data_IF_032642498946
#
_entry.id   IF_032642498946
#
_cell.length_a   1.000
_cell.length_b   1.000
_cell.length_c   1.000
_cell.angle_alpha   90.00
_cell.angle_beta   90.00
_cell.angle_gamma   90.00
#
_symmetry.space_group_name_H-M   'P 1'
#
loop_
_entity.id
_entity.type
_entity.pdbx_description
1 polymer ?
#
# COMPACT_ATOMS: atom_id res chain seq x y z
N UNK A 1 7.04 12.65 10.59
CA UNK A 1 8.66 12.52 10.23
C UNK A 1 8.73 11.51 9.16
N UNK A 2 7.99 9.79 9.48
CA UNK A 2 7.82 9.10 8.60
C UNK A 2 7.75 9.48 7.00
N UNK A 3 6.40 9.93 7.02
CA UNK A 3 6.29 10.28 5.32
C UNK A 3 7.26 11.51 4.42
N UNK A 4 7.60 12.21 5.57
CA UNK A 4 8.72 13.05 5.41
C UNK A 4 10.24 12.50 5.14
N UNK A 5 10.47 11.70 5.58
CA UNK A 5 11.75 10.98 5.57
C UNK A 5 11.32 9.93 4.63
N UNK A 6 10.41 9.07 4.21
CA UNK A 6 10.40 8.28 2.91
C UNK A 6 9.79 9.09 1.55
N UNK A 7 9.57 10.76 1.50
CA UNK A 7 9.37 11.30 0.48
C UNK A 7 10.79 11.89 -0.25
N UNK A 8 11.56 11.98 1.27
CA UNK A 8 13.39 12.44 0.60
C UNK A 8 13.74 11.13 0.48
N UNK A 9 13.75 10.28 0.15
CA UNK A 9 14.15 8.62 0.42
C UNK A 9 15.24 8.37 1.52
N UNK A 10 14.86 8.66 2.35
CA UNK A 10 15.34 7.96 3.94
C UNK A 10 14.12 6.94 4.08
N UNK A 11 14.34 6.12 3.18
CA UNK A 11 13.22 5.00 3.66
C UNK A 11 13.84 4.20 4.92
N UNK A 12 15.16 3.57 5.32
CA UNK A 12 15.79 3.09 6.78
C UNK A 12 14.72 3.74 7.95
N UNK A 13 15.16 5.42 7.77
CA UNK A 13 14.55 6.45 8.72
C UNK A 13 13.29 6.05 9.20
N UNK A 14 12.40 6.09 7.92
CA UNK A 14 10.99 6.21 7.71
C UNK A 14 10.47 4.90 8.45
N UNK A 15 10.94 3.95 8.11
CA UNK A 15 10.53 1.98 8.52
C UNK A 15 11.18 2.09 10.22
N UNK A 16 12.21 2.83 10.48
CA UNK A 16 12.30 3.53 11.98
C UNK A 16 10.97 3.82 12.65
N UNK A 17 10.60 5.03 11.85
CA UNK A 17 9.54 6.07 12.70
C UNK A 17 8.20 4.92 12.57
N UNK A 18 7.95 4.35 11.49
CA UNK A 18 6.65 3.65 11.40
C UNK A 18 6.81 2.25 12.45
N UNK A 19 7.64 1.79 12.58
CA UNK A 19 8.31 0.84 13.62
C UNK A 19 7.95 1.26 14.76
N UNK A 20 8.24 2.65 15.34
CA UNK A 20 8.24 3.15 16.77
C UNK A 20 6.29 3.74 16.86
N UNK A 21 6.11 4.06 15.94
CA UNK A 21 4.34 4.33 15.69
C UNK A 21 3.64 2.73 15.83
N UNK A 22 3.85 2.20 15.01
CA UNK A 22 2.89 0.66 15.48
C UNK A 22 3.46 0.01 16.89
N UNK A 23 4.45 0.14 17.42
CA UNK A 23 4.38 -0.39 18.73
C UNK A 23 3.96 0.47 19.83
N UNK A 24 3.81 1.84 19.53
CA UNK A 24 2.51 2.72 20.32
C UNK A 24 1.01 2.36 19.80
N UNK A 25 1.12 2.35 19.00
CA UNK A 25 -0.88 2.12 18.14
C UNK A 25 -1.00 1.46 17.14
N UNK A 26 -0.75 0.10 17.05
CA UNK A 26 -1.19 -0.56 15.75
C UNK A 26 -2.33 0.17 15.12
N UNK A 27 -2.20 0.51 13.97
CA UNK A 27 -3.16 1.19 13.03
C UNK A 27 -3.10 0.80 11.40
N UNK A 28 -4.53 0.99 10.88
CA UNK A 28 -4.50 0.51 9.23
C UNK A 28 -3.62 1.48 8.48
N UNK A 29 -3.54 2.72 8.69
CA UNK A 29 -2.84 3.80 8.62
C UNK A 29 -1.26 3.71 8.09
N UNK A 30 -0.91 3.35 9.17
CA UNK A 30 0.71 3.05 9.36
C UNK A 30 1.03 1.58 9.07
N UNK A 31 0.16 0.41 8.87
CA UNK A 31 0.82 -0.41 8.50
C UNK A 31 0.72 0.01 7.25
N UNK A 32 -0.53 0.57 6.54
CA UNK A 32 -0.64 0.88 5.18
C UNK A 32 1.06 2.33 4.61
N UNK A 33 1.27 2.92 5.54
CA UNK A 33 2.29 3.89 5.37
C UNK A 33 3.31 3.06 5.17
N UNK A 34 4.04 1.87 6.09
CA UNK A 34 4.68 1.14 6.10
C UNK A 34 5.03 0.29 4.73
N UNK A 35 3.98 -0.25 4.45
CA UNK A 35 3.74 -1.11 3.35
C UNK A 35 4.17 0.13 1.83
N UNK A 36 4.12 0.78 1.96
CA UNK A 36 4.79 1.70 0.85
C UNK A 36 6.09 2.12 0.91
N UNK A 37 6.88 1.97 2.43
CA UNK A 37 7.99 2.45 2.68
C UNK A 37 8.66 0.78 1.98
N UNK A 38 8.39 -0.44 2.61
CA UNK A 38 8.88 -1.34 1.84
C UNK A 38 8.76 -1.71 0.35
N UNK A 39 7.17 -1.69 -0.41
CA UNK A 39 7.21 -1.10 -1.59
C UNK A 39 8.62 -0.85 -2.31
N UNK A 40 8.77 0.80 -2.13
CA UNK A 40 9.80 1.01 -2.43
C UNK A 40 11.22 0.74 -2.22
N UNK A 41 11.62 0.03 -1.07
CA UNK A 41 12.80 -1.01 -0.72
C UNK A 41 12.52 -2.01 -1.68
N UNK A 42 11.57 -2.54 -2.61
CA UNK A 42 12.02 -3.34 -3.47
C UNK A 42 11.57 -5.18 -2.26
N UNK A 43 10.95 -4.75 -1.53
CA UNK A 43 10.76 -5.78 -0.05
C UNK A 43 9.31 -6.37 -0.18
N UNK A 44 8.96 -7.06 -1.44
CA UNK A 44 7.85 -6.54 -1.97
C UNK A 44 6.22 -7.88 -0.70
N UNK A 45 7.35 -8.29 -0.06
CA UNK A 45 6.65 -9.97 0.64
C UNK A 45 6.18 -9.28 2.08
N UNK A 46 6.82 -8.29 2.77
CA UNK A 46 6.82 -7.15 3.94
C UNK A 46 6.04 -6.21 3.72
N UNK A 47 6.03 -5.70 2.41
CA UNK A 47 4.89 -4.48 1.77
C UNK A 47 3.58 -5.39 1.70
N UNK A 48 3.36 -6.47 1.20
CA UNK A 48 2.08 -7.33 0.75
C UNK A 48 1.47 -8.00 2.57
N UNK A 49 2.58 -8.04 3.85
CA UNK A 49 2.25 -8.68 4.71
C UNK A 49 1.58 -7.27 5.38
N UNK A 50 2.35 -6.30 5.17
CA UNK A 50 1.47 -4.83 6.06
C UNK A 50 0.46 -4.39 5.65
N UNK A 51 0.12 -4.65 3.80
CA UNK A 51 -1.08 -3.86 3.53
C UNK A 51 -2.07 -4.59 3.82
N UNK A 52 -1.87 -6.18 3.78
CA UNK A 52 -2.56 -7.51 4.28
C UNK A 52 -2.95 -7.02 5.64
N UNK A 53 -1.90 -6.63 6.61
CA UNK A 53 -2.35 -5.82 8.27
C UNK A 53 -3.10 -4.95 8.36
N UNK A 54 -2.91 -4.09 7.46
CA UNK A 54 -3.58 -2.69 7.39
C UNK A 54 -5.33 -3.41 7.38
N UNK A 55 -5.07 -3.61 5.42
CA UNK A 55 -6.80 -4.49 5.63
C UNK A 55 -7.66 -5.13 6.69
N UNK A 56 -6.72 -6.44 7.58
CA UNK A 56 -7.51 -7.11 8.25
C UNK A 56 -7.95 -5.79 9.72
N UNK A 57 -6.93 -4.91 9.97
CA UNK A 57 -7.38 -3.68 10.96
C UNK A 57 -8.45 -2.81 10.43
N UNK A 58 -8.83 -3.02 9.09
CA UNK A 58 -9.87 -1.73 8.56
C UNK A 58 -10.13 -2.12 7.34
N UNK A 59 -11.11 -2.84 6.96
CA UNK A 59 -11.38 -3.95 5.59
C UNK A 59 -12.18 -2.25 4.66
N UNK A 60 -12.53 -1.09 5.25
CA UNK A 60 -12.61 -0.05 4.73
C UNK A 60 -11.63 0.84 4.28
N UNK A 61 -10.80 0.80 4.74
CA UNK A 61 -9.47 1.43 3.95
C UNK A 61 -9.20 1.65 2.96
N UNK A 62 -9.63 2.12 2.00
CA UNK A 62 -9.64 2.08 0.87
C UNK A 62 -8.04 2.64 0.22
N UNK A 63 -7.38 3.19 0.87
CA UNK A 63 -5.53 3.29 0.44
C UNK A 63 -5.13 1.93 0.15
N UNK A 64 -5.34 0.81 1.46
CA UNK A 64 -4.42 -0.38 1.48
C UNK A 64 -4.38 -1.35 0.39
N UNK A 65 -5.89 -1.08 -0.06
CA UNK A 65 -5.92 -1.61 -1.45
C UNK A 65 -5.37 -1.47 -2.43
N UNK A 66 -5.00 -0.19 -2.64
CA UNK A 66 -4.28 0.46 -3.70
C UNK A 66 -2.97 -0.38 -3.55
N UNK A 67 -2.44 0.52 -2.09
CA UNK A 67 -1.02 -0.49 -2.20
C UNK A 67 -0.97 -2.23 -1.99
N UNK A 68 -1.61 -2.50 -2.13
CA UNK A 68 -2.02 -4.13 -2.31
C UNK A 68 -1.56 -4.28 -3.75
N UNK A 69 -3.24 -3.71 -4.39
CA UNK A 69 -2.65 -3.89 -5.96
C UNK A 69 -1.27 -2.88 -6.50
N UNK A 70 -0.82 -1.80 -6.24
CA UNK A 70 0.64 -1.84 -6.89
C UNK A 70 1.77 -3.06 -6.32
N UNK A 71 1.58 -3.33 -5.23
CA UNK A 71 2.91 -4.32 -4.81
C UNK A 71 2.18 -5.83 -5.95
N UNK A 72 0.87 -5.89 -5.94
CA UNK A 72 0.44 -7.13 -6.89
C UNK A 72 1.15 -7.13 -8.21
N UNK A 73 0.93 -6.16 -8.67
CA UNK A 73 1.44 -5.57 -10.45
C UNK A 73 2.94 -6.09 -10.22
N UNK A 74 3.67 -5.48 -9.57
CA UNK A 74 5.01 -5.48 -9.61
C UNK A 74 5.81 -7.20 -9.28
N UNK A 75 4.76 -8.07 -8.85
CA UNK A 75 4.68 -9.71 -8.35
C UNK A 75 4.43 -10.51 -9.52
N UNK A 76 3.58 -9.55 -11.06
CA UNK A 76 3.01 -10.40 -11.84
C UNK A 76 1.71 -11.12 -11.33
N UNK A 77 0.91 -10.39 -10.36
CA UNK A 77 -0.05 -11.13 -10.23
C UNK A 77 -1.77 -10.26 -10.63
N UNK A 78 -1.32 -10.03 -11.97
CA UNK A 78 -2.15 -8.63 -12.83
C UNK A 78 -3.42 -8.57 -12.41
N UNK A 79 -4.28 -10.25 -12.22
CA UNK A 79 -5.85 -10.22 -12.06
C UNK A 79 -6.16 -9.53 -10.52
N UNK A 80 -5.26 -9.98 -9.89
CA UNK A 80 -5.57 -9.91 -7.98
C UNK A 80 -4.81 -8.46 -8.02
N UNK A 81 -4.49 -8.05 -8.59
CA UNK A 81 -4.11 -6.45 -8.71
C UNK A 81 -5.34 -5.58 -9.15
N UNK A 82 -6.01 -6.41 -10.23
CA UNK A 82 -7.25 -5.21 -10.78
C UNK A 82 -8.30 -5.30 -9.92
N UNK A 83 -8.46 -7.05 -9.29
CA UNK A 83 -9.73 -6.82 -8.47
C UNK A 83 -9.55 -5.81 -6.91
N UNK A 84 -8.43 -5.50 -6.83
CA UNK A 84 -8.10 -4.70 -5.46
C UNK A 84 -8.48 -3.32 -5.61
N UNK A 85 -8.10 -2.75 -7.22
CA UNK A 85 -8.19 -1.52 -7.36
C UNK A 85 -9.87 -1.56 -7.71
N UNK A 86 -10.74 -2.11 -7.85
CA UNK A 86 -11.97 -2.22 -8.18
C UNK A 86 -12.36 -1.97 -6.66
N UNK A 87 -12.15 -2.65 -5.80
CA UNK A 87 -12.14 -3.07 -4.10
C UNK A 87 -12.19 -1.43 -3.85
N UNK A 88 -10.78 -0.93 -3.87
CA UNK A 88 -10.62 0.44 -3.33
C UNK A 88 -11.59 1.42 -3.97
N UNK A 89 -12.13 1.29 -5.34
CA UNK A 89 -13.24 2.09 -5.93
C UNK A 89 -14.31 2.13 -5.41
N UNK A 90 -14.81 0.91 -5.24
CA UNK A 90 -16.39 0.62 -4.27
C UNK A 90 -16.15 0.92 -2.93
N UNK A 91 -15.10 1.58 -2.23
CA UNK A 91 -14.84 2.22 -0.82
C UNK A 91 -15.14 3.41 -1.40
N UNK A 92 -15.49 4.20 -2.19
CA UNK A 92 -14.83 5.51 -2.68
C UNK A 92 -13.75 5.92 -2.76
N UNK A 93 -12.45 5.56 -3.26
CA UNK A 93 -11.21 5.69 -3.53
C UNK A 93 -11.58 6.28 -5.39
N UNK A 94 -10.99 7.14 -5.04
CA UNK A 94 -11.36 8.30 -6.53
C UNK A 94 -10.82 7.20 -7.78
N UNK A 95 -11.13 6.97 -8.50
CA UNK A 95 -10.74 6.28 -9.85
C UNK A 95 -10.13 7.19 -10.93
N UNK A 96 -10.37 8.54 -10.83
CA UNK A 96 -9.46 9.43 -11.47
C UNK A 96 -8.12 9.18 -10.80
N UNK A 97 -7.72 9.25 -9.85
CA UNK A 97 -6.10 9.02 -9.16
C UNK A 97 -5.66 7.90 -9.42
N UNK A 98 -6.13 6.86 -10.05
CA UNK A 98 -5.54 5.83 -10.02
C UNK A 98 -5.62 5.48 -12.04
N UNK A 99 -5.67 5.74 -12.30
CA UNK A 99 -5.68 6.09 -13.75
C UNK A 99 -4.39 5.41 -14.40
N UNK A 100 -3.11 6.06 -13.77
CA UNK A 100 -1.97 4.92 -14.60
C UNK A 100 -1.78 3.42 -13.85
N UNK A 101 -2.50 3.46 -12.76
CA UNK A 101 -2.20 2.26 -12.01
C UNK A 101 -3.02 1.22 -12.77
N UNK A 102 -4.92 1.73 -13.31
CA UNK A 102 -5.78 0.90 -14.02
C UNK A 102 -5.47 0.98 -15.84
N UNK A 103 -4.46 2.12 -15.95
CA UNK A 103 -4.26 1.23 -17.42
C UNK A 103 -2.72 0.04 -17.58
N UNK A 104 -2.71 -0.63 -16.60
CA UNK A 104 -1.98 -2.09 -16.24
C UNK A 104 -3.26 -2.70 -16.39
N UNK A 105 -3.97 -2.65 -15.98
CA UNK A 105 -5.37 -4.01 -16.19
C UNK A 105 -6.24 -4.16 -17.31
N UNK A 106 -5.75 -3.00 -17.89
CA UNK A 106 -6.44 -2.83 -19.59
C UNK A 106 -5.44 -3.75 -20.43
N UNK A 107 -4.15 -3.34 -20.33
CA UNK A 107 -3.01 -4.18 -21.22
C UNK A 107 -3.18 -6.01 -20.86
N UNK A 108 -3.43 -6.26 -21.87
CA UNK A 108 -3.34 -7.89 -21.93
C UNK A 108 -1.77 -8.11 -22.54
#
# INVERSE_FOLDING_TARGET
MANLKKNNGDLEGALKDYNKLLSEKPESLLYNGRADVYFKMKKYKEALADANKAISIDPKFAPSYVSRAMILFDTSKLREACENLDKAVALGYEKAVLTDVYAKCVKK
#
